data_IF_343511039856
#
_entry.id   IF_343511039856
#
_cell.length_a   1.000
_cell.length_b   1.000
_cell.length_c   1.000
_cell.angle_alpha   90.00
_cell.angle_beta   90.00
_cell.angle_gamma   90.00
#
_symmetry.space_group_name_H-M   'P 1'
#
loop_
_entity.id
_entity.type
_entity.pdbx_description
1 polymer ?
#
# COMPACT_ATOMS: atom_id res chain seq x y z
N UNK A 1 11.84 -14.11 -7.98
CA UNK A 1 10.11 -14.17 -7.92
C UNK A 1 9.79 -13.62 -6.12
N UNK A 2 10.30 -14.07 -5.54
CA UNK A 2 9.86 -12.76 -4.38
C UNK A 2 10.58 -11.95 -4.29
N UNK A 3 12.33 -11.34 -4.82
CA UNK A 3 12.34 -9.45 -4.93
C UNK A 3 11.00 -9.10 -5.83
N UNK A 4 11.01 -9.91 -7.26
CA UNK A 4 9.63 -8.86 -7.80
C UNK A 4 8.65 -8.68 -7.12
N UNK A 5 7.85 -9.62 -6.17
CA UNK A 5 6.98 -9.23 -5.43
C UNK A 5 7.61 -8.78 -4.14
N UNK A 6 8.35 -8.39 -3.34
CA UNK A 6 8.81 -7.43 -2.63
C UNK A 6 8.71 -5.86 -3.43
N UNK A 7 9.25 -5.37 -4.38
CA UNK A 7 9.17 -4.47 -5.24
C UNK A 7 8.01 -3.93 -5.75
N UNK A 8 6.84 -4.72 -5.97
CA UNK A 8 5.45 -4.77 -6.51
C UNK A 8 4.36 -4.42 -5.52
N UNK A 9 4.60 -4.74 -4.12
CA UNK A 9 4.46 -4.07 -2.78
C UNK A 9 4.75 -2.96 -2.48
N UNK A 10 6.47 -2.95 -2.58
CA UNK A 10 6.69 -1.39 -2.13
C UNK A 10 5.76 -0.41 -2.90
N UNK A 11 5.88 -0.62 -4.36
CA UNK A 11 5.71 0.02 -5.12
C UNK A 11 3.95 0.56 -5.13
N UNK A 12 3.44 -0.18 -4.69
CA UNK A 12 1.96 0.01 -4.29
C UNK A 12 1.65 0.84 -3.24
N UNK A 13 2.47 0.83 -2.42
CA UNK A 13 2.42 0.91 -1.13
C UNK A 13 2.33 2.48 -1.46
N UNK A 14 4.09 2.82 -1.90
CA UNK A 14 4.39 4.30 -2.38
C UNK A 14 3.39 5.18 -3.43
N UNK A 15 2.99 4.31 -4.14
CA UNK A 15 1.49 4.52 -5.53
C UNK A 15 0.58 5.45 -4.34
N UNK A 16 0.34 4.45 -3.44
CA UNK A 16 -1.23 5.28 -2.61
C UNK A 16 -0.48 6.47 -2.22
N UNK A 17 0.52 6.20 -1.13
CA UNK A 17 0.85 7.51 -0.40
C UNK A 17 1.04 8.75 -1.37
N UNK A 18 2.08 8.56 -2.16
CA UNK A 18 2.41 9.87 -2.99
C UNK A 18 1.53 10.16 -3.97
N UNK A 19 0.52 9.08 -4.89
CA UNK A 19 -0.08 10.30 -6.08
C UNK A 19 -1.45 10.19 -4.95
N UNK A 20 -2.09 9.29 -4.07
CA UNK A 20 -3.24 9.36 -3.44
C UNK A 20 -2.96 11.17 -2.25
N UNK A 21 -1.55 11.23 -1.78
CA UNK A 21 -1.74 12.74 -1.21
C UNK A 21 -1.81 14.05 -1.97
N UNK A 22 -0.92 13.79 -2.96
CA UNK A 22 -0.42 14.72 -4.30
C UNK A 22 -1.93 15.17 -4.35
N UNK A 23 -2.95 14.24 -4.99
CA UNK A 23 -4.36 14.46 -5.40
C UNK A 23 -5.18 15.29 -4.64
N UNK A 24 -4.93 14.65 -3.58
CA UNK A 24 -5.62 14.67 -2.10
C UNK A 24 -5.18 16.38 -2.05
N UNK A 25 -4.15 16.72 -2.29
CA UNK A 25 -3.64 18.00 -1.82
C UNK A 25 -4.33 19.01 -3.08
N UNK A 26 -3.79 19.15 -4.34
CA UNK A 26 -4.42 19.33 -5.31
C UNK A 26 -5.99 19.87 -5.67
N UNK A 27 -6.97 18.98 -5.31
CA UNK A 27 -8.01 18.56 -5.45
C UNK A 27 -8.90 19.82 -4.15
N UNK A 28 -7.74 19.68 -2.97
CA UNK A 28 -7.85 20.40 -1.80
C UNK A 28 -7.79 22.17 -2.25
N UNK A 29 -6.39 22.12 -2.95
CA UNK A 29 -6.43 23.65 -3.60
C UNK A 29 -7.06 24.21 -4.37
N UNK A 30 -7.66 23.35 -5.30
CA UNK A 30 -8.53 23.62 -6.86
C UNK A 30 -10.00 24.20 -5.80
N UNK A 31 -10.04 23.61 -4.83
CA UNK A 31 -11.83 23.60 -4.65
C UNK A 31 -11.38 24.96 -3.41
N UNK A 32 -11.09 25.07 -2.74
CA UNK A 32 -10.23 26.80 -1.70
C UNK A 32 -10.41 27.47 -2.92
N UNK A 33 -9.79 27.61 -3.91
CA UNK A 33 -10.17 29.15 -4.89
C UNK A 33 -11.00 29.48 -5.53
N UNK A 34 -11.96 28.22 -5.22
CA UNK A 34 -13.36 29.22 -5.59
C UNK A 34 -14.13 30.24 -5.05
N UNK A 35 -14.24 31.06 -5.22
CA UNK A 35 -14.62 32.76 -4.75
C UNK A 35 -16.39 32.58 -4.33
N UNK A 36 -17.00 31.83 -5.26
CA UNK A 36 -18.06 31.71 -5.17
C UNK A 36 -18.25 30.49 -3.70
N UNK A 37 -17.34 30.01 -3.26
CA UNK A 37 -17.78 29.30 -2.02
C UNK A 37 -18.05 29.81 -0.26
N UNK A 38 -18.85 29.75 0.39
CA UNK A 38 -18.75 30.60 1.34
C UNK A 38 -17.57 29.46 2.13
N UNK A 39 -17.43 30.26 3.64
CA UNK A 39 -16.65 30.25 4.45
C UNK A 39 -16.90 28.65 4.91
N UNK A 40 -17.86 28.00 5.61
CA UNK A 40 -18.43 27.45 6.13
C UNK A 40 -18.06 25.90 5.34
N UNK A 41 -18.21 26.18 3.61
CA UNK A 41 -17.66 25.16 2.61
C UNK A 41 -16.56 24.85 2.33
N UNK A 42 -15.76 26.12 2.57
CA UNK A 42 -14.02 25.99 2.64
C UNK A 42 -13.49 25.25 4.05
N UNK A 43 -13.85 25.77 4.98
CA UNK A 43 -13.69 25.34 6.53
C UNK A 43 -13.90 23.53 6.20
N UNK A 44 -14.86 23.20 5.92
CA UNK A 44 -15.54 22.07 5.95
C UNK A 44 -14.53 20.88 4.77
N UNK A 45 -14.49 21.75 3.72
CA UNK A 45 -13.05 20.99 2.89
C UNK A 45 -11.62 21.20 3.30
N UNK A 46 -11.35 21.74 4.52
CA UNK A 46 -10.50 21.81 5.05
C UNK A 46 -9.91 20.52 6.40
N UNK A 47 -11.39 20.62 6.74
CA UNK A 47 -11.31 18.98 7.60
C UNK A 47 -11.59 18.65 7.06
N UNK A 48 -12.24 18.14 6.20
CA UNK A 48 -12.62 16.35 5.12
C UNK A 48 -11.11 16.56 4.12
N UNK A 49 -10.37 17.17 4.27
CA UNK A 49 -8.90 16.95 3.85
C UNK A 49 -8.04 16.23 4.80
N UNK A 50 -8.15 16.94 6.03
CA UNK A 50 -7.29 16.67 7.38
C UNK A 50 -8.10 15.04 7.55
N UNK A 51 -9.11 14.61 7.17
CA UNK A 51 -9.31 13.05 7.62
C UNK A 51 -9.17 12.14 6.59
N UNK A 52 -9.24 12.93 5.54
CA UNK A 52 -8.53 11.69 4.24
C UNK A 52 -7.20 11.04 4.26
N UNK A 53 -6.39 12.43 4.90
CA UNK A 53 -5.06 12.44 5.15
C UNK A 53 -4.57 11.74 6.10
N UNK A 54 -5.18 11.83 7.21
CA UNK A 54 -5.17 10.66 7.97
C UNK A 54 -5.46 9.01 7.79
N UNK A 55 -6.62 9.60 6.85
CA UNK A 55 -7.31 7.68 6.61
C UNK A 55 -5.77 7.34 5.42
N UNK A 56 -5.08 7.78 4.29
CA UNK A 56 -4.21 7.65 3.92
C UNK A 56 -2.85 6.84 4.43
N UNK A 57 -2.73 7.71 5.65
CA UNK A 57 -1.92 7.24 6.41
C UNK A 57 -2.17 5.99 6.87
N UNK A 58 -3.27 5.43 7.59
CA UNK A 58 -3.97 4.31 8.12
C UNK A 58 -3.86 3.09 7.27
N UNK A 59 -3.77 3.89 5.68
CA UNK A 59 -4.16 2.48 4.94
C UNK A 59 -2.70 2.48 4.79
N UNK A 60 -1.85 2.84 4.56
CA UNK A 60 -0.48 2.97 4.12
C UNK A 60 0.54 1.76 5.61
N UNK A 61 -0.15 2.19 6.95
CA UNK A 61 0.38 1.73 7.70
C UNK A 61 -0.15 -0.18 7.82
N UNK A 62 -1.48 0.04 7.58
CA UNK A 62 -2.39 -1.50 7.05
C UNK A 62 -1.15 -2.53 5.76
N UNK A 63 -0.95 -1.64 4.59
CA UNK A 63 -0.57 -2.33 3.71
C UNK A 63 0.83 -2.61 3.80
N UNK A 64 2.00 -1.80 4.72
CA UNK A 64 3.19 -2.13 4.95
C UNK A 64 2.68 -3.33 6.24
N UNK A 65 2.11 -3.60 7.01
CA UNK A 65 2.13 -4.98 8.00
C UNK A 65 1.71 -5.89 7.35
N UNK A 66 0.69 -5.90 6.33
CA UNK A 66 0.32 -7.10 4.99
C UNK A 66 1.30 -7.36 4.40
N UNK A 67 2.45 -6.34 3.89
CA UNK A 67 3.18 -6.80 3.33
C UNK A 67 4.22 -7.89 3.86
N UNK A 68 4.65 -6.86 5.35
CA UNK A 68 5.96 -7.61 6.23
C UNK A 68 4.86 -8.99 6.60
N UNK A 69 4.28 -8.81 6.53
CA UNK A 69 2.91 -10.75 7.45
C UNK A 69 3.33 -11.52 6.16
N UNK A 70 3.10 -11.18 4.70
CA UNK A 70 2.89 -12.06 3.81
C UNK A 70 4.67 -12.46 3.23
N UNK A 71 5.53 -11.34 3.63
CA UNK A 71 6.73 -11.69 3.39
C UNK A 71 7.45 -12.90 4.57
N UNK A 72 7.04 -12.82 5.90
CA UNK A 72 7.40 -13.85 6.48
C UNK A 72 6.65 -15.04 6.39
N UNK A 73 5.53 -15.47 5.81
CA UNK A 73 4.87 -16.42 5.68
C UNK A 73 5.49 -16.73 4.64
N UNK A 74 5.79 -16.41 3.68
CA UNK A 74 6.60 -16.76 2.71
C UNK A 74 7.79 -17.29 2.92
N UNK A 75 8.67 -16.72 3.35
CA UNK A 75 10.02 -17.57 4.22
C UNK A 75 9.38 -18.67 4.59
N UNK A 76 8.77 -18.96 5.34
CA UNK A 76 8.33 -19.81 5.79
C UNK A 76 7.88 -21.57 5.19
N UNK A 77 6.94 -20.82 3.93
CA UNK A 77 6.86 -22.16 3.10
C UNK A 77 7.66 -22.56 2.24
N UNK A 78 8.83 -21.98 1.95
CA UNK A 78 9.24 -21.64 0.49
C UNK A 78 10.47 -22.81 1.01
N UNK A 79 10.79 -23.12 2.02
CA UNK A 79 12.25 -24.07 2.30
C UNK A 79 11.13 -25.56 2.13
N UNK A 80 9.95 -25.81 2.76
CA UNK A 80 9.29 -27.29 2.72
C UNK A 80 8.45 -27.17 1.47
N UNK A 81 8.45 -26.27 0.56
CA UNK A 81 8.32 -26.62 -1.05
C UNK A 81 9.26 -27.57 -1.89
N UNK A 82 10.74 -26.82 -1.46
CA UNK A 82 12.01 -26.98 -1.64
C UNK A 82 12.39 -28.54 -1.17
N UNK A 83 12.31 -28.79 0.31
CA UNK A 83 12.48 -30.08 0.27
C UNK A 83 11.38 -31.09 -0.09
N UNK A 84 10.20 -31.13 -0.18
CA UNK A 84 9.30 -31.24 -1.12
C UNK A 84 9.86 -32.32 -2.51
N UNK A 85 9.73 -30.67 -3.74
CA UNK A 85 10.54 -31.12 -4.44
C UNK A 85 11.82 -31.79 -4.60
N UNK A 86 12.96 -31.43 -4.05
CA UNK A 86 14.11 -32.16 -3.96
C UNK A 86 13.74 -33.86 -3.52
N UNK A 87 12.72 -34.53 -2.77
CA UNK A 87 12.60 -35.66 -2.24
C UNK A 87 12.08 -36.24 -3.37
N UNK A 88 11.40 -35.94 -3.97
CA UNK A 88 10.33 -36.41 -5.61
C UNK A 88 11.40 -36.47 -6.80
N UNK A 89 12.69 -35.32 -6.50
CA UNK A 89 13.37 -35.42 -7.80
C UNK A 89 14.33 -36.24 -7.07
N UNK A 90 14.63 -36.89 -6.06
CA UNK A 90 15.16 -38.28 -5.61
C UNK A 90 14.67 -39.57 -5.80
N UNK A 91 13.34 -39.59 -5.90
CA UNK A 91 12.39 -40.61 -6.13
C UNK A 91 12.77 -40.98 -7.40
N UNK A 92 12.60 -40.44 -8.60
CA UNK A 92 12.41 -40.34 -9.99
C UNK A 92 13.73 -40.55 -10.15
N UNK A 93 14.96 -40.52 -9.68
CA UNK A 93 16.55 -40.75 -9.98
C UNK A 93 16.94 -42.01 -9.36
N UNK A 94 16.30 -42.75 -8.45
CA UNK A 94 16.57 -44.27 -8.10
C UNK A 94 15.64 -45.00 -8.65
#
# INVERSE_FOLDING_TARGET
>A
MLNALDQNLTALILKVNNIGERNLKLTKTKLLEKKDFSQDLKDLIEITYLEFTESLKNIEGFLAQKHASLKKEIKKILPEILQILCAKIKEWYN
#
